data_IF_323992304202
#
_entry.id   IF_323992304202
#
_cell.length_a   1.000
_cell.length_b   1.000
_cell.length_c   1.000
_cell.angle_alpha   90.00
_cell.angle_beta   90.00
_cell.angle_gamma   90.00
#
_symmetry.space_group_name_H-M   'P 1'
#
loop_
_entity.id
_entity.type
_entity.pdbx_description
1 polymer ?
#
# COMPACT_ATOMS: atom_id res chain seq x y z
N UNK A 1 -8.54 43.58 -0.96
CA UNK A 1 -9.26 42.00 -1.04
C UNK A 1 -10.30 42.65 -1.35
N UNK A 2 -11.20 42.29 -2.14
CA UNK A 2 -12.83 42.67 -2.45
C UNK A 2 -13.30 41.48 -1.47
N UNK A 3 -14.57 41.93 -1.49
CA UNK A 3 -15.81 41.33 -0.67
C UNK A 3 -15.71 39.94 -1.78
N UNK A 4 -16.02 40.04 -2.78
CA UNK A 4 -15.97 38.78 -3.88
C UNK A 4 -15.10 38.00 -3.54
N UNK A 5 -13.70 38.22 -3.21
CA UNK A 5 -12.89 37.30 -2.58
C UNK A 5 -12.83 36.15 -1.60
N UNK A 6 -13.50 37.09 -0.54
CA UNK A 6 -14.28 36.19 0.70
C UNK A 6 -15.37 35.29 0.23
N UNK A 7 -16.30 35.68 -0.78
CA UNK A 7 -17.79 35.17 -0.96
C UNK A 7 -16.78 33.77 -2.09
N UNK A 8 -15.72 34.24 -2.39
CA UNK A 8 -15.45 32.72 -3.54
C UNK A 8 -14.84 31.89 -2.48
N UNK A 9 -14.23 32.06 -1.38
CA UNK A 9 -13.09 31.33 -0.82
C UNK A 9 -13.94 30.99 0.70
N UNK A 10 -15.50 31.13 0.68
CA UNK A 10 -16.70 30.86 1.61
C UNK A 10 -17.02 29.69 1.03
N UNK A 11 -17.37 30.15 -0.42
CA UNK A 11 -17.85 29.28 -1.28
C UNK A 11 -17.42 27.44 -1.40
N UNK A 12 -15.59 27.88 -1.35
CA UNK A 12 -15.18 26.92 -1.30
C UNK A 12 -15.23 25.91 -0.58
N UNK A 13 -14.92 26.67 0.77
CA UNK A 13 -14.78 25.87 2.16
C UNK A 13 -16.33 25.49 2.69
N UNK A 14 -17.34 25.92 1.68
CA UNK A 14 -18.60 25.45 1.59
C UNK A 14 -18.65 24.03 1.17
N UNK A 15 -18.00 23.90 -0.29
CA UNK A 15 -18.59 22.80 -1.38
C UNK A 15 -17.23 21.39 -0.61
N UNK A 16 -16.16 21.66 0.48
CA UNK A 16 -15.63 20.97 0.93
C UNK A 16 -15.71 20.77 1.73
N UNK A 17 -17.04 20.92 2.84
CA UNK A 17 -17.71 20.26 3.77
C UNK A 17 -17.64 18.74 3.09
N UNK A 18 -17.34 17.73 4.25
CA UNK A 18 -17.67 16.35 4.29
C UNK A 18 -19.21 15.74 3.90
N UNK A 19 -19.52 15.10 2.70
CA UNK A 19 -21.04 14.69 3.00
C UNK A 19 -20.60 13.60 3.59
N UNK A 20 -21.04 13.48 4.63
CA UNK A 20 -20.97 12.47 5.69
C UNK A 20 -22.81 11.66 5.58
N UNK A 21 -22.80 11.23 4.65
CA UNK A 21 -23.72 10.47 4.41
C UNK A 21 -24.03 9.48 5.70
N UNK A 22 -24.87 9.67 6.30
CA UNK A 22 -25.22 8.93 7.82
C UNK A 22 -25.65 7.40 6.81
N UNK A 23 -25.04 6.37 6.72
CA UNK A 23 -25.47 5.70 6.82
C UNK A 23 -26.01 4.39 7.78
N UNK A 24 -27.14 4.01 7.98
CA UNK A 24 -27.89 3.21 8.78
C UNK A 24 -27.53 1.28 8.48
N UNK A 25 -27.25 0.97 9.45
CA UNK A 25 -26.97 -0.67 9.34
C UNK A 25 -28.33 -1.37 10.12
N UNK A 26 -28.83 -2.45 9.36
CA UNK A 26 -29.95 -2.81 9.56
C UNK A 26 -29.49 -4.64 9.85
N UNK A 27 -29.50 -4.71 11.24
CA UNK A 27 -28.96 -6.46 11.88
C UNK A 27 -30.18 -6.85 12.12
N UNK A 28 -30.36 -8.58 12.39
CA UNK A 28 -31.74 -8.73 12.87
C UNK A 28 -31.61 -8.99 14.67
N UNK A 29 -32.12 -9.23 14.99
CA UNK A 29 -32.54 -9.35 16.82
C UNK A 29 -31.75 -10.31 17.49
N UNK A 30 -31.28 -10.33 18.20
CA UNK A 30 -30.21 -11.44 19.00
C UNK A 30 -30.25 -12.65 18.79
N UNK A 31 -29.07 -13.13 17.89
CA UNK A 31 -28.81 -14.71 17.32
C UNK A 31 -28.22 -14.93 18.52
N UNK A 32 -28.70 -16.65 19.16
CA UNK A 32 -28.49 -16.98 19.96
C UNK A 32 -27.37 -18.50 19.60
N UNK A 33 -26.29 -18.91 19.66
CA UNK A 33 -25.52 -20.20 19.18
C UNK A 33 -24.84 -20.61 20.76
N UNK A 34 -25.01 -22.11 20.74
CA UNK A 34 -24.07 -22.83 21.98
C UNK A 34 -22.31 -22.77 21.79
N UNK A 35 -21.70 -23.14 23.00
CA UNK A 35 -20.53 -22.71 23.11
C UNK A 35 -19.48 -23.87 22.28
N UNK A 36 -18.93 -23.45 21.19
CA UNK A 36 -18.15 -23.94 20.12
C UNK A 36 -18.83 -24.03 18.84
N UNK A 37 -20.14 -24.03 18.61
CA UNK A 37 -20.50 -23.21 17.24
C UNK A 37 -20.42 -22.09 16.43
N UNK A 38 -20.17 -21.59 15.45
CA UNK A 38 -20.56 -21.12 14.99
C UNK A 38 -22.20 -20.10 14.58
N UNK A 39 -21.50 -18.64 14.62
CA UNK A 39 -22.82 -18.04 14.37
C UNK A 39 -23.13 -16.84 12.81
N UNK A 40 -24.00 -16.54 12.52
CA UNK A 40 -23.98 -15.60 11.22
C UNK A 40 -24.89 -14.42 11.28
N UNK A 41 -24.10 -13.26 11.69
CA UNK A 41 -24.88 -11.93 11.24
C UNK A 41 -24.80 -11.17 10.00
N UNK A 42 -26.01 -11.15 9.77
CA UNK A 42 -26.24 -10.83 8.14
C UNK A 42 -27.08 -8.68 8.17
N UNK A 43 -26.08 -8.31 7.75
CA UNK A 43 -26.79 -6.96 8.05
C UNK A 43 -27.27 -5.97 6.74
N UNK A 44 -27.45 -4.75 6.75
CA UNK A 44 -28.37 -4.32 4.89
C UNK A 44 -27.68 -2.71 5.46
N UNK A 45 -27.32 -2.74 4.75
CA UNK A 45 -27.58 -0.65 4.42
C UNK A 45 -28.10 0.25 4.29
N UNK A 46 -28.98 1.09 4.78
CA UNK A 46 -29.79 2.10 3.91
C UNK A 46 -30.06 2.60 2.29
N UNK A 47 -28.43 2.30 2.12
CA UNK A 47 -27.81 3.04 0.73
C UNK A 47 -27.09 2.35 -0.01
N UNK A 48 -26.67 2.25 -1.00
CA UNK A 48 -25.18 1.75 -2.01
C UNK A 48 -23.88 2.44 -1.37
N UNK A 49 -23.11 1.93 -0.41
CA UNK A 49 -21.55 2.23 -0.21
C UNK A 49 -21.01 2.60 -1.54
N UNK A 50 -20.85 3.57 -2.21
CA UNK A 50 -20.30 4.10 -3.38
C UNK A 50 -18.81 4.22 -3.26
N UNK A 51 -17.88 3.36 -4.07
CA UNK A 51 -16.52 3.00 -3.50
C UNK A 51 -15.90 4.08 -4.83
N UNK A 52 -14.74 4.85 -3.88
CA UNK A 52 -13.98 5.68 -4.91
C UNK A 52 -12.35 5.47 -4.32
N UNK A 53 -12.24 4.38 -3.23
CA UNK A 53 -10.54 4.05 -3.05
C UNK A 53 -11.37 2.68 -2.38
N UNK A 54 -10.00 1.73 -2.85
CA UNK A 54 -10.23 0.31 -2.20
C UNK A 54 -10.09 -0.16 -0.79
N UNK A 55 -10.47 1.08 0.36
CA UNK A 55 -10.28 0.27 1.52
C UNK A 55 -11.89 1.32 2.20
N UNK A 56 -12.72 0.15 2.58
CA UNK A 56 -13.78 0.67 3.76
C UNK A 56 -13.25 -1.13 4.59
N UNK A 57 -13.42 -0.32 6.20
CA UNK A 57 -12.90 -1.15 7.50
C UNK A 57 -14.47 -1.02 7.70
N UNK A 58 -14.94 -2.75 7.97
CA UNK A 58 -16.23 -2.95 8.79
C UNK A 58 -15.43 -3.50 9.98
N UNK A 59 -15.72 -2.77 11.12
CA UNK A 59 -14.94 -3.20 12.69
C UNK A 59 -15.91 -3.68 13.47
N UNK A 60 -15.66 -5.26 13.66
CA UNK A 60 -16.50 -5.11 14.89
C UNK A 60 -15.76 -5.51 16.49
N UNK A 61 -17.13 -4.91 17.24
CA UNK A 61 -16.46 -4.87 18.92
C UNK A 61 -17.41 -5.45 19.63
N UNK A 62 -16.30 -6.46 20.59
CA UNK A 62 -17.55 -7.13 21.50
C UNK A 62 -17.73 -5.89 22.67
N UNK A 63 -18.73 -6.20 23.37
CA UNK A 63 -19.39 -5.49 24.55
C UNK A 63 -19.94 -5.87 25.25
N UNK A 64 -19.90 -6.01 26.43
CA UNK A 64 -20.34 -6.40 27.82
C UNK A 64 -21.10 -5.60 28.42
N UNK A 65 -22.01 -6.16 29.08
CA UNK A 65 -23.15 -5.16 30.61
C UNK A 65 -21.73 -4.40 31.18
N UNK A 66 -21.77 -3.04 30.87
CA UNK A 66 -20.78 -2.35 32.00
C UNK A 66 -19.53 -2.37 31.18
N UNK A 67 -19.17 -2.70 30.21
CA UNK A 67 -17.79 -2.64 29.61
C UNK A 67 -17.80 -1.56 28.59
N UNK A 68 -16.28 -1.59 28.29
CA UNK A 68 -15.86 -0.86 27.45
C UNK A 68 -15.75 -1.33 26.14
N UNK A 69 -16.50 -1.22 25.12
CA UNK A 69 -16.50 -2.40 23.59
C UNK A 69 -14.68 -2.53 23.16
N UNK A 70 -14.94 -3.83 23.56
CA UNK A 70 -13.41 -4.32 22.93
C UNK A 70 -13.37 -4.54 21.37
N UNK A 71 -12.39 -4.25 20.48
CA UNK A 71 -12.35 -4.29 19.22
C UNK A 71 -12.09 -5.62 18.74
N UNK A 72 -12.85 -6.89 17.92
CA UNK A 72 -12.77 -8.05 18.02
C UNK A 72 -11.59 -8.24 16.47
N UNK A 73 -12.27 -7.82 15.06
CA UNK A 73 -11.63 -7.68 13.95
C UNK A 73 -12.01 -6.44 13.37
N UNK A 74 -11.29 -6.48 12.05
CA UNK A 74 -12.00 -5.50 11.12
C UNK A 74 -11.60 -6.37 9.70
N UNK A 75 -12.74 -6.23 9.11
CA UNK A 75 -12.70 -6.76 7.30
C UNK A 75 -12.53 -5.08 6.61
N UNK A 76 -11.16 -5.79 6.01
CA UNK A 76 -11.79 -4.97 4.13
C UNK A 76 -12.65 -6.12 3.91
N UNK A 77 -13.85 -5.16 3.25
CA UNK A 77 -14.67 -6.05 2.25
C UNK A 77 -15.15 -5.09 0.89
N UNK A 78 -14.06 -6.02 -0.28
CA UNK A 78 -14.43 -5.94 -1.45
C UNK A 78 -15.78 -6.19 -1.72
N UNK A 79 -16.88 -5.46 -2.73
CA UNK A 79 -18.23 -4.93 -2.63
C UNK A 79 -18.01 -5.31 -4.16
N UNK A 80 -17.70 -5.38 -5.13
CA UNK A 80 -17.22 -4.72 -6.31
C UNK A 80 -17.70 -6.10 -7.65
N UNK A 81 -18.69 -6.97 -6.56
CA UNK A 81 -19.45 -8.47 -7.27
C UNK A 81 -21.30 -8.14 -6.64
N UNK A 82 -21.96 -8.01 -7.75
CA UNK A 82 -23.50 -8.05 -7.08
C UNK A 82 -23.91 -9.44 -7.37
N UNK A 83 -23.55 -9.68 -5.98
CA UNK A 83 -24.15 -11.29 -5.65
C UNK A 83 -23.31 -11.81 -4.00
N UNK A 84 -22.35 -11.45 -3.85
CA UNK A 84 -21.66 -12.07 -3.08
C UNK A 84 -21.80 -12.14 -1.39
N UNK A 85 -22.39 -12.91 -0.98
CA UNK A 85 -23.11 -13.09 0.37
C UNK A 85 -21.26 -13.58 0.93
N UNK A 86 -20.71 -12.46 1.78
CA UNK A 86 -19.44 -12.53 2.53
C UNK A 86 -20.00 -13.87 3.74
N UNK A 87 -20.04 -15.14 3.35
CA UNK A 87 -19.27 -16.05 4.42
C UNK A 87 -18.62 -16.02 4.91
N UNK A 88 -18.78 -15.81 7.02
CA UNK A 88 -18.04 -15.77 7.61
C UNK A 88 -17.03 -16.84 8.28
N UNK A 89 -16.46 -17.42 7.40
CA UNK A 89 -15.27 -18.42 7.94
C UNK A 89 -14.18 -18.38 7.71
N UNK A 90 -13.61 -19.02 9.25
CA UNK A 90 -11.82 -19.22 9.59
C UNK A 90 -11.95 -17.88 10.62
N UNK A 91 -12.64 -17.95 11.79
CA UNK A 91 -11.98 -17.04 12.89
C UNK A 91 -12.33 -17.87 13.90
N UNK A 92 -11.80 -19.02 14.52
CA UNK A 92 -10.65 -19.74 15.68
C UNK A 92 -9.61 -19.77 16.18
N UNK A 93 -9.13 -18.94 16.10
CA UNK A 93 -7.47 -18.80 16.61
C UNK A 93 -6.85 -17.40 17.71
N UNK A 94 -7.76 -16.66 18.41
CA UNK A 94 -7.05 -15.98 19.61
C UNK A 94 -8.10 -15.86 20.73
N UNK A 95 -8.81 -16.79 21.33
CA UNK A 95 -9.58 -16.67 22.64
C UNK A 95 -8.96 -17.21 23.71
N UNK A 96 -7.41 -16.97 24.06
CA UNK A 96 -6.69 -17.17 25.10
C UNK A 96 -5.66 -16.48 25.83
N UNK A 97 -6.14 -15.95 26.90
CA UNK A 97 -6.05 -14.68 27.65
C UNK A 97 -4.50 -14.62 27.63
N UNK A 98 -3.98 -13.10 28.26
CA UNK A 98 -2.95 -12.65 28.15
C UNK A 98 -3.20 -11.26 28.64
N UNK A 99 -3.58 -11.01 29.82
CA UNK A 99 -3.49 -9.37 30.30
C UNK A 99 -1.73 -8.60 29.97
N UNK A 100 -1.81 -7.53 29.82
CA UNK A 100 0.16 -6.79 29.37
C UNK A 100 -0.96 -4.96 28.71
N UNK A 101 -1.17 -4.10 29.20
CA UNK A 101 -1.29 -2.73 29.04
C UNK A 101 -0.65 -2.23 28.08
N UNK A 102 -0.65 -0.89 27.36
CA UNK A 102 -0.09 0.39 27.50
C UNK A 102 -1.52 1.19 27.40
N UNK A 103 -1.08 2.12 28.27
CA UNK A 103 -1.95 3.59 28.47
C UNK A 103 -1.10 4.56 27.59
N UNK A 104 -1.76 6.19 28.06
CA UNK A 104 -1.22 7.10 27.97
C UNK A 104 0.30 7.27 27.25
N UNK A 105 -0.37 8.77 26.34
CA UNK A 105 0.56 9.48 26.02
C UNK A 105 -0.42 10.93 25.48
N UNK A 106 -0.35 11.92 26.36
CA UNK A 106 -0.34 13.39 26.20
C UNK A 106 -1.68 13.82 26.05
N UNK A 107 -2.00 14.32 27.05
CA UNK A 107 -3.26 15.30 27.43
C UNK A 107 -2.93 16.64 27.56
N UNK A 108 -2.60 17.81 26.68
CA UNK A 108 -2.93 19.08 27.67
C UNK A 108 -3.06 20.30 26.28
N UNK A 109 -4.11 21.28 26.35
CA UNK A 109 -3.68 22.52 27.19
C UNK A 109 -5.45 22.56 27.44
N UNK A 110 -6.17 23.02 28.42
CA UNK A 110 -5.93 23.79 29.36
C UNK A 110 -6.33 25.30 28.92
N UNK A 111 -7.31 26.13 28.87
CA UNK A 111 -8.06 27.11 30.40
C UNK A 111 -9.36 27.94 29.65
N UNK A 112 -10.53 27.46 30.33
CA UNK A 112 -11.02 27.23 31.56
C UNK A 112 -12.09 28.00 32.41
N UNK A 113 -13.02 27.92 33.01
CA UNK A 113 -14.10 28.63 34.08
C UNK A 113 -14.81 29.48 33.42
N UNK A 114 -16.47 29.51 34.15
CA UNK A 114 -17.30 30.62 33.97
C UNK A 114 -18.56 30.29 34.71
N UNK A 115 -19.43 30.16 35.72
CA UNK A 115 -20.80 29.38 36.87
C UNK A 115 -21.82 30.23 36.89
N UNK A 116 -22.82 29.97 36.95
CA UNK A 116 -24.29 30.10 36.31
C UNK A 116 -25.29 31.09 37.17
N UNK A 117 -26.52 31.34 36.48
CA UNK A 117 -27.43 31.41 37.42
C UNK A 117 -28.89 31.42 36.40
N UNK A 118 -29.73 30.61 36.54
CA UNK A 118 -31.27 30.79 36.62
C UNK A 118 -32.34 31.91 35.99
N UNK A 119 -33.84 31.16 36.11
CA UNK A 119 -34.96 31.77 35.04
C UNK A 119 -35.71 32.93 35.03
N UNK A 120 -35.92 33.39 34.19
CA UNK A 120 -37.61 34.48 34.28
C UNK A 120 -37.86 35.80 35.05
N UNK A 121 -39.16 36.41 34.54
CA UNK A 121 -39.10 37.33 33.25
C UNK A 121 -39.83 38.55 33.30
N UNK A 122 -40.42 38.68 32.32
CA UNK A 122 -41.40 40.26 31.48
C UNK A 122 -40.51 41.50 31.67
N UNK A 123 -40.83 42.41 31.26
CA UNK A 123 -42.14 42.55 29.77
C UNK A 123 -41.92 43.47 28.95
N UNK A 124 -42.39 43.48 27.85
CA UNK A 124 -42.81 44.31 26.63
C UNK A 124 -42.19 45.67 26.26
N UNK A 125 -41.92 45.59 24.73
CA UNK A 125 -41.95 47.17 24.14
C UNK A 125 -42.00 46.82 22.93
N UNK A 126 -42.87 47.23 21.62
CA UNK A 126 -43.32 47.20 20.57
C UNK A 126 -43.05 48.36 19.64
N UNK A 127 -41.61 48.38 18.83
CA UNK A 127 -41.12 49.26 18.25
C UNK A 127 -40.68 49.23 16.47
N UNK A 128 -39.39 48.22 16.84
CA UNK A 128 -38.38 47.79 16.07
C UNK A 128 -38.55 46.45 14.90
N UNK A 129 -39.60 46.25 14.80
CA UNK A 129 -39.80 45.04 14.11
C UNK A 129 -40.59 45.15 13.05
N UNK A 130 -41.38 46.47 12.64
CA UNK A 130 -41.68 46.93 11.39
C UNK A 130 -40.71 47.14 10.48
N UNK A 131 -39.59 48.23 10.85
CA UNK A 131 -38.69 48.82 9.94
C UNK A 131 -37.76 47.53 9.71
N UNK A 132 -37.12 46.61 10.37
CA UNK A 132 -36.94 45.67 10.09
C UNK A 132 -37.02 44.71 9.02
N UNK A 133 -38.79 44.15 8.75
CA UNK A 133 -39.52 43.57 8.34
C UNK A 133 -39.64 44.41 6.73
N UNK A 134 -39.12 45.57 6.88
CA UNK A 134 -39.11 46.46 5.31
C UNK A 134 -37.69 46.31 4.69
N UNK A 135 -36.67 46.59 5.36
CA UNK A 135 -35.46 46.08 5.00
C UNK A 135 -34.84 44.54 4.64
N UNK A 136 -35.91 43.78 5.41
CA UNK A 136 -35.59 42.25 4.78
C UNK A 136 -36.35 42.11 3.58
N UNK A 137 -38.15 42.58 3.27
CA UNK A 137 -38.11 42.05 2.18
C UNK A 137 -37.90 42.93 1.32
N UNK A 138 -36.61 44.03 0.64
CA UNK A 138 -36.26 44.66 -0.08
C UNK A 138 -35.02 44.06 -0.26
N UNK A 139 -34.23 43.69 0.71
CA UNK A 139 -32.86 42.83 0.32
C UNK A 139 -33.04 41.77 -0.39
N UNK A 140 -34.17 41.03 -0.26
CA UNK A 140 -34.68 39.66 -0.57
C UNK A 140 -35.32 39.94 -2.37
N UNK A 141 -35.97 41.26 -2.32
CA UNK A 141 -36.29 41.73 -3.55
C UNK A 141 -35.12 41.72 -4.61
N UNK A 142 -34.29 42.23 -4.03
CA UNK A 142 -32.74 42.37 -4.96
C UNK A 142 -31.67 41.74 -5.00
N UNK A 143 -32.06 40.64 -3.99
CA UNK A 143 -31.17 39.34 -4.25
C UNK A 143 -31.94 38.75 -5.02
N UNK A 144 -33.17 38.25 -5.36
CA UNK A 144 -34.08 37.46 -6.55
C UNK A 144 -33.42 38.16 -7.94
N UNK A 145 -33.52 40.13 -7.83
CA UNK A 145 -33.14 39.88 -9.26
C UNK A 145 -32.01 39.81 -9.25
N UNK A 146 -30.92 40.02 -8.54
CA UNK A 146 -29.65 39.78 -9.20
C UNK A 146 -29.59 38.30 -9.47
N UNK A 147 -29.91 37.20 -8.65
CA UNK A 147 -30.03 36.22 -9.23
C UNK A 147 -30.41 36.08 -10.44
N UNK A 148 -31.36 36.15 -11.06
CA UNK A 148 -32.10 36.36 -11.60
C UNK A 148 -31.13 36.70 -12.94
N UNK A 149 -30.62 37.95 -12.82
CA UNK A 149 -29.81 38.60 -13.79
C UNK A 149 -28.54 37.41 -14.18
N UNK A 150 -27.77 37.62 -13.45
CA UNK A 150 -26.90 36.46 -13.16
C UNK A 150 -27.15 34.84 -13.79
N UNK A 151 -28.29 34.03 -13.78
CA UNK A 151 -28.53 33.16 -14.34
C UNK A 151 -28.91 33.20 -15.88
N UNK A 152 -29.52 34.85 -16.01
CA UNK A 152 -29.90 34.81 -17.67
C UNK A 152 -28.31 34.95 -18.16
N UNK A 153 -27.44 35.79 -17.90
CA UNK A 153 -25.97 36.35 -18.21
C UNK A 153 -25.69 34.57 -18.10
N UNK A 154 -25.32 33.78 -17.52
CA UNK A 154 -24.81 32.53 -17.40
C UNK A 154 -25.53 31.85 -18.71
N UNK A 155 -26.84 32.15 -18.29
CA UNK A 155 -27.74 31.06 -19.82
C UNK A 155 -27.41 31.73 -21.02
N UNK A 156 -26.88 32.98 -21.14
CA UNK A 156 -26.51 33.48 -22.91
C UNK A 156 -24.82 33.09 -23.04
N UNK A 157 -23.78 33.45 -22.16
CA UNK A 157 -22.72 32.91 -22.18
C UNK A 157 -22.45 30.99 -22.36
N UNK A 158 -22.93 30.97 -21.88
CA UNK A 158 -23.44 28.98 -22.14
C UNK A 158 -23.74 28.76 -23.73
N UNK A 159 -24.63 29.20 -24.14
CA UNK A 159 -25.01 29.18 -25.36
C UNK A 159 -23.90 29.55 -26.49
N UNK A 160 -23.36 30.91 -25.88
CA UNK A 160 -22.34 31.44 -27.07
C UNK A 160 -20.94 30.41 -27.25
N UNK A 161 -20.46 30.08 -26.51
CA UNK A 161 -18.62 29.56 -26.63
C UNK A 161 -18.65 28.22 -25.49
N UNK A 162 -19.59 27.16 -25.08
CA UNK A 162 -18.99 26.11 -24.88
C UNK A 162 -18.81 25.12 -25.49
N UNK A 163 -19.38 24.76 -26.41
CA UNK A 163 -19.78 23.58 -27.61
C UNK A 163 -18.31 22.74 -27.73
N UNK A 164 -17.78 23.81 -28.84
CA UNK A 164 -16.75 23.55 -29.34
C UNK A 164 -15.33 23.17 -28.70
N UNK A 165 -15.11 23.95 -27.38
CA UNK A 165 -13.89 23.42 -26.54
C UNK A 165 -14.00 22.00 -26.03
N UNK A 166 -15.58 21.51 -25.69
CA UNK A 166 -15.72 20.58 -24.71
C UNK A 166 -15.59 19.29 -25.71
N UNK A 167 -15.48 20.06 -27.29
CA UNK A 167 -15.66 18.71 -28.47
C UNK A 167 -14.26 18.45 -28.51
N UNK A 168 -13.56 19.37 -28.67
CA UNK A 168 -11.75 19.65 -28.97
C UNK A 168 -10.99 18.75 -28.28
N UNK A 169 -11.33 18.86 -26.83
CA UNK A 169 -10.52 18.20 -26.03
C UNK A 169 -10.90 16.63 -25.52
N UNK A 170 -12.15 16.30 -26.00
CA UNK A 170 -12.78 15.32 -26.21
C UNK A 170 -12.40 14.47 -27.04
N UNK A 171 -12.38 15.11 -28.19
CA UNK A 171 -11.64 14.54 -29.53
C UNK A 171 -10.38 14.23 -29.31
N UNK A 172 -9.39 15.15 -28.91
CA UNK A 172 -7.69 14.93 -28.54
C UNK A 172 -8.11 13.66 -27.46
N UNK A 173 -8.61 13.54 -26.48
CA UNK A 173 -8.33 12.37 -25.50
C UNK A 173 -8.99 11.17 -26.31
N UNK A 174 -10.37 10.94 -26.91
CA UNK A 174 -10.63 9.80 -28.15
C UNK A 174 -9.34 9.52 -29.00
N UNK A 175 -8.55 10.42 -29.16
CA UNK A 175 -7.64 10.21 -30.24
C UNK A 175 -6.22 9.71 -29.25
N UNK A 176 -6.07 9.97 -28.48
CA UNK A 176 -4.84 9.59 -28.08
C UNK A 176 -5.30 8.16 -26.67
N UNK A 177 -6.13 8.04 -26.71
CA UNK A 177 -6.79 6.77 -26.28
C UNK A 177 -6.88 5.61 -27.03
N UNK A 178 -7.32 5.98 -28.54
CA UNK A 178 -7.28 5.09 -29.55
C UNK A 178 -5.36 4.56 -29.98
N UNK A 179 -4.66 5.80 -29.86
CA UNK A 179 -3.35 5.82 -30.10
C UNK A 179 -2.27 5.23 -28.79
N UNK A 180 -2.60 5.02 -27.20
CA UNK A 180 -2.18 4.16 -26.80
C UNK A 180 -2.95 2.72 -26.76
N UNK A 181 -4.38 2.61 -27.10
CA UNK A 181 -4.46 1.03 -27.14
C UNK A 181 -4.18 0.30 -28.60
N UNK A 182 -3.67 1.05 -29.80
CA UNK A 182 -2.79 0.60 -30.49
C UNK A 182 -1.37 -0.01 -29.99
N UNK A 183 -1.11 0.86 -29.15
CA UNK A 183 0.50 0.50 -28.93
C UNK A 183 0.63 -0.35 -27.72
N UNK A 184 -0.27 -0.51 -26.77
CA UNK A 184 -0.61 -2.29 -26.18
C UNK A 184 -0.96 -3.24 -26.97
N UNK A 185 -1.80 -3.24 -27.88
CA UNK A 185 -2.10 -4.18 -28.97
C UNK A 185 -0.61 -4.88 -30.01
N UNK A 186 0.04 -3.51 -30.30
CA UNK A 186 1.29 -4.20 -30.54
C UNK A 186 2.71 -4.89 -29.51
N UNK A 187 2.54 -4.16 -28.43
CA UNK A 187 3.27 -4.69 -27.13
C UNK A 187 3.07 -6.21 -27.44
N UNK A 188 1.40 -6.16 -26.68
CA UNK A 188 1.08 -7.52 -26.52
C UNK A 188 1.17 -8.58 -27.99
N UNK A 189 1.33 -8.62 -29.00
CA UNK A 189 1.82 -8.88 -30.00
C UNK A 189 3.36 -9.47 -30.50
N UNK A 190 4.00 -8.24 -29.86
CA UNK A 190 5.76 -8.61 -29.65
C UNK A 190 5.88 -9.73 -28.58
N UNK A 191 5.04 -9.16 -27.37
CA UNK A 191 5.10 -10.19 -26.11
C UNK A 191 5.01 -11.68 -26.71
N UNK A 192 4.22 -12.00 -27.70
CA UNK A 192 3.85 -13.54 -28.33
C UNK A 192 4.80 -13.45 -28.83
N UNK A 193 5.31 -13.06 -30.15
CA UNK A 193 6.50 -13.17 -30.57
C UNK A 193 7.68 -13.50 -29.77
N UNK A 194 8.36 -12.85 -28.55
CA UNK A 194 9.22 -13.11 -28.37
C UNK A 194 9.31 -14.68 -26.93
N UNK A 195 8.24 -14.86 -26.62
CA UNK A 195 7.26 -16.09 -26.17
C UNK A 195 7.55 -17.46 -26.79
N UNK A 196 7.47 -16.77 -28.19
CA UNK A 196 7.61 -18.60 -28.79
C UNK A 196 9.30 -18.67 -29.65
N UNK A 197 9.69 -17.42 -29.74
CA UNK A 197 11.25 -17.72 -29.63
C UNK A 197 11.94 -18.20 -28.37
N UNK A 198 11.33 -17.58 -27.19
CA UNK A 198 12.35 -18.61 -26.27
C UNK A 198 11.95 -20.08 -26.34
N UNK A 199 10.88 -20.06 -26.53
CA UNK A 199 10.15 -21.55 -26.09
C UNK A 199 11.13 -22.67 -27.36
N UNK A 200 11.32 -22.06 -28.47
CA UNK A 200 12.16 -22.71 -29.44
C UNK A 200 13.44 -22.57 -28.63
N UNK A 201 14.03 -21.69 -28.47
CA UNK A 201 14.97 -21.79 -27.96
C UNK A 201 15.43 -22.31 -27.07
N UNK A 202 14.60 -23.01 -26.16
CA UNK A 202 14.75 -23.87 -25.18
C UNK A 202 14.14 -25.21 -25.52
N UNK A 203 13.14 -25.56 -26.80
CA UNK A 203 13.65 -26.94 -27.28
C UNK A 203 14.52 -27.42 -28.15
N UNK A 204 15.39 -25.83 -28.54
CA UNK A 204 16.89 -26.11 -29.48
C UNK A 204 17.71 -26.61 -28.29
N UNK A 205 17.79 -25.98 -27.45
CA UNK A 205 18.74 -25.81 -26.20
C UNK A 205 18.59 -27.72 -25.36
N UNK A 206 17.07 -27.96 -25.04
CA UNK A 206 17.09 -29.44 -24.78
C UNK A 206 17.49 -30.05 -25.53
N UNK A 207 17.33 -30.16 -27.09
CA UNK A 207 17.66 -30.85 -28.44
C UNK A 207 19.24 -31.23 -28.55
N UNK A 208 19.97 -29.98 -28.23
CA UNK A 208 21.38 -30.30 -27.77
C UNK A 208 22.05 -30.74 -27.10
N UNK A 209 21.45 -30.92 -25.75
CA UNK A 209 21.80 -31.19 -24.88
C UNK A 209 21.94 -32.73 -25.04
N UNK A 210 23.01 -33.59 -26.07
CA UNK A 210 23.55 -34.65 -26.63
C UNK A 210 22.26 -36.13 -25.30
N UNK A 211 22.24 -36.70 -25.75
CA UNK A 211 21.95 -38.41 -24.78
C UNK A 211 23.29 -38.42 -23.96
N UNK A 212 22.57 -38.43 -23.10
CA UNK A 212 23.96 -38.36 -21.77
C UNK A 212 24.95 -40.16 -22.05
N UNK A 213 25.68 -39.75 -22.29
CA UNK A 213 26.82 -41.39 -22.34
C UNK A 213 26.69 -42.06 -21.13
N UNK A 214 26.28 -42.91 -20.94
CA UNK A 214 26.56 -43.85 -19.72
C UNK A 214 27.56 -43.53 -19.06
N UNK A 215 27.58 -43.04 -18.08
CA UNK A 215 28.54 -43.02 -17.53
C UNK A 215 28.53 -43.70 -16.27
N UNK A 216 29.32 -44.43 -16.19
CA UNK A 216 28.88 -45.41 -14.24
C UNK A 216 28.22 -43.98 -13.50
N UNK A 217 26.81 -44.32 -13.08
CA UNK A 217 26.35 -43.84 -12.12
C UNK A 217 27.03 -42.90 -11.19
N UNK A 218 27.61 -41.85 -10.93
CA UNK A 218 27.76 -41.10 -10.16
C UNK A 218 26.19 -41.50 -9.15
N UNK A 219 26.40 -41.46 -7.64
CA UNK A 219 25.34 -41.65 -6.92
C UNK A 219 25.12 -39.90 -6.80
N UNK A 220 23.40 -39.82 -7.24
CA UNK A 220 22.86 -38.77 -7.44
C UNK A 220 23.16 -38.03 -6.33
N UNK A 221 23.40 -36.85 -6.14
CA UNK A 221 23.97 -36.09 -5.01
C UNK A 221 23.16 -35.83 -3.97
N UNK A 222 23.51 -35.83 -2.65
CA UNK A 222 22.62 -36.19 -1.81
C UNK A 222 21.84 -35.20 -1.28
N UNK A 223 20.32 -34.64 -1.09
CA UNK A 223 19.30 -33.33 -1.64
C UNK A 223 20.08 -32.55 -0.65
N UNK A 224 20.36 -31.23 -1.10
CA UNK A 224 20.52 -30.23 -0.27
C UNK A 224 19.67 -29.91 1.23
N UNK A 225 20.22 -30.09 2.10
CA UNK A 225 19.61 -29.86 3.18
C UNK A 225 19.52 -28.37 3.76
N UNK A 226 19.44 -27.52 3.55
CA UNK A 226 19.18 -26.30 5.34
C UNK A 226 19.18 -26.51 6.39
N UNK A 227 20.20 -25.90 7.17
CA UNK A 227 20.27 -26.00 8.69
C UNK A 227 18.28 -25.36 9.25
N UNK A 228 17.93 -25.50 10.44
CA UNK A 228 16.95 -25.12 10.65
C UNK A 228 16.70 -23.42 10.85
N UNK A 229 15.97 -22.55 10.42
CA UNK A 229 15.71 -21.22 10.47
C UNK A 229 16.38 -20.72 8.60
N UNK A 230 16.89 -21.32 8.22
CA UNK A 230 17.08 -21.75 7.22
C UNK A 230 16.11 -21.94 5.93
N UNK A 231 16.23 -21.26 4.84
CA UNK A 231 15.33 -21.32 3.27
C UNK A 231 16.18 -21.77 2.30
N UNK A 232 15.44 -23.19 1.67
CA UNK A 232 16.33 -23.50 0.46
C UNK A 232 15.65 -22.98 -0.95
N UNK A 233 16.56 -22.51 -1.36
CA UNK A 233 16.14 -21.91 -2.85
C UNK A 233 17.07 -22.34 -4.38
N UNK A 234 17.01 -23.38 -4.95
CA UNK A 234 18.05 -23.62 -5.99
C UNK A 234 18.92 -24.70 -5.58
N UNK A 235 19.92 -24.82 -5.37
CA UNK A 235 21.32 -24.24 -4.50
C UNK A 235 21.62 -23.88 -3.16
N UNK A 236 21.19 -22.88 -2.78
CA UNK A 236 21.54 -21.92 -1.93
C UNK A 236 20.55 -22.40 -0.83
N UNK A 237 21.07 -21.50 0.70
CA UNK A 237 20.06 -21.95 1.87
C UNK A 237 20.24 -20.08 2.24
N UNK A 238 19.28 -19.32 2.42
CA UNK A 238 18.73 -18.26 3.18
C UNK A 238 18.59 -17.90 4.63
N UNK A 239 18.80 -17.20 5.34
CA UNK A 239 18.86 -16.72 6.38
C UNK A 239 17.99 -15.24 6.63
N UNK A 240 17.01 -15.22 6.95
CA UNK A 240 16.32 -13.92 6.82
C UNK A 240 16.64 -13.60 8.11
N UNK A 241 17.14 -12.57 8.97
CA UNK A 241 17.65 -12.09 9.88
C UNK A 241 16.24 -11.79 11.17
N UNK A 242 16.04 -11.39 11.72
CA UNK A 242 15.16 -10.98 13.01
C UNK A 242 15.99 -9.33 13.81
N UNK A 243 17.96 -9.78 13.82
CA UNK A 243 17.92 -8.75 14.33
C UNK A 243 18.89 -7.65 13.89
N UNK A 244 19.04 -6.26 13.62
CA UNK A 244 19.39 -5.13 13.25
C UNK A 244 20.90 -5.06 13.40
N UNK A 245 21.30 -4.84 12.22
CA UNK A 245 22.98 -4.54 12.07
C UNK A 245 23.44 -3.52 10.88
N UNK A 246 24.06 -2.93 11.12
CA UNK A 246 24.93 -2.13 10.07
C UNK A 246 25.14 -3.15 8.77
N UNK A 247 25.32 -2.15 7.56
CA UNK A 247 26.16 -3.60 6.41
C UNK A 247 27.31 -4.39 6.69
N UNK A 248 28.04 -3.61 6.97
CA UNK A 248 29.62 -4.10 7.19
C UNK A 248 29.43 -5.49 8.50
N UNK A 249 28.92 -4.93 9.62
CA UNK A 249 28.88 -6.19 10.50
C UNK A 249 27.18 -7.26 9.83
N UNK A 250 26.76 -6.81 9.48
CA UNK A 250 25.91 -7.77 8.85
C UNK A 250 26.16 -8.96 7.74
N UNK A 251 27.46 -8.19 7.09
CA UNK A 251 28.48 -9.35 5.88
C UNK A 251 29.22 -9.93 7.18
N UNK A 252 29.83 -9.40 8.19
CA UNK A 252 30.64 -9.93 9.18
C UNK A 252 30.57 -11.43 9.66
N UNK A 253 28.78 -11.54 10.09
CA UNK A 253 27.74 -12.02 10.90
C UNK A 253 27.60 -12.74 9.89
N UNK A 254 27.03 -12.78 8.70
CA UNK A 254 27.12 -13.46 7.78
C UNK A 254 28.20 -14.51 7.40
N UNK A 255 29.37 -13.82 7.20
CA UNK A 255 30.74 -14.69 7.16
C UNK A 255 31.17 -15.52 8.21
N UNK A 256 30.83 -15.39 9.49
CA UNK A 256 30.59 -15.57 10.84
C UNK A 256 29.74 -17.15 10.88
N UNK A 257 29.52 -17.66 9.58
CA UNK A 257 28.52 -18.37 9.63
C UNK A 257 28.80 -19.59 8.45
N UNK A 258 29.80 -19.10 7.70
CA UNK A 258 30.23 -19.49 6.46
C UNK A 258 29.22 -19.17 5.29
N UNK A 259 28.85 -17.98 5.47
CA UNK A 259 27.65 -17.56 4.27
C UNK A 259 28.59 -16.03 4.02
N UNK A 260 27.07 -15.68 3.31
CA UNK A 260 27.31 -14.03 2.71
C UNK A 260 26.36 -13.14 2.99
N UNK A 261 26.40 -11.42 2.74
CA UNK A 261 24.90 -10.95 2.54
C UNK A 261 24.35 -11.62 1.33
N UNK A 262 23.46 -11.73 0.97
CA UNK A 262 23.00 -12.57 -0.40
C UNK A 262 23.02 -11.91 -1.51
N UNK A 263 23.54 -12.84 -2.22
CA UNK A 263 23.78 -12.34 -4.22
C UNK A 263 21.93 -12.60 -4.41
N UNK A 264 22.05 -11.40 -5.42
CA UNK A 264 20.54 -11.71 -6.16
C UNK A 264 20.94 -11.54 -7.53
N UNK A 265 20.98 -12.83 -8.25
CA UNK A 265 21.01 -12.73 -9.92
C UNK A 265 20.00 -13.17 -10.67
N UNK A 266 18.64 -13.54 -10.02
CA UNK A 266 17.53 -13.60 -10.89
C UNK A 266 16.21 -13.27 -10.21
N UNK A 267 15.64 -12.76 -11.14
CA UNK A 267 14.04 -12.20 -10.33
C UNK A 267 13.33 -13.41 -9.64
N UNK A 268 13.75 -14.53 -10.19
CA UNK A 268 12.96 -15.51 -9.42
C UNK A 268 13.75 -15.78 -8.09
N UNK A 269 15.15 -15.41 -7.40
CA UNK A 269 15.51 -15.17 -6.29
C UNK A 269 14.99 -14.08 -6.04
N UNK A 270 15.02 -12.92 -6.51
CA UNK A 270 14.26 -11.98 -6.05
C UNK A 270 13.07 -11.76 -5.75
N UNK A 271 12.44 -12.51 -6.36
CA UNK A 271 10.87 -12.56 -5.99
C UNK A 271 10.49 -13.78 -4.81
N UNK A 272 11.11 -14.85 -4.37
CA UNK A 272 11.56 -15.54 -3.00
C UNK A 272 12.16 -14.97 -1.87
N UNK A 273 13.17 -14.06 -2.15
CA UNK A 273 13.79 -13.51 -0.96
C UNK A 273 12.39 -12.73 -0.40
N UNK A 274 12.03 -11.76 -1.25
CA UNK A 274 10.78 -10.89 -0.97
C UNK A 274 9.85 -11.47 -0.63
N UNK A 275 9.18 -12.30 -1.09
CA UNK A 275 8.37 -13.47 -0.03
C UNK A 275 8.22 -13.87 1.36
N UNK A 276 9.84 -14.25 1.52
CA UNK A 276 10.01 -14.70 3.03
C UNK A 276 9.87 -12.88 3.50
N UNK A 277 10.23 -12.44 3.17
CA UNK A 277 10.27 -10.82 3.98
C UNK A 277 8.99 -11.00 5.15
N UNK A 278 9.03 -10.30 6.06
CA UNK A 278 7.59 -9.97 6.60
C UNK A 278 7.20 -8.60 6.66
N UNK A 279 5.60 -8.69 5.96
CA UNK A 279 5.60 -7.49 5.47
C UNK A 279 4.86 -6.04 6.61
N UNK A 280 5.47 -5.27 7.01
CA UNK A 280 5.65 -4.15 7.39
C UNK A 280 5.80 -2.70 7.56
N UNK A 281 5.77 -1.72 8.87
CA UNK A 281 5.71 -0.18 8.61
C UNK A 281 7.22 -0.18 7.81
N UNK A 282 7.82 -0.02 6.56
CA UNK A 282 9.20 0.40 5.97
C UNK A 282 10.06 -0.88 6.44
N UNK A 283 9.41 -2.32 6.92
CA UNK A 283 10.33 -3.44 6.48
C UNK A 283 11.15 -3.50 5.44
N UNK A 284 12.52 -2.77 6.08
CA UNK A 284 13.89 -2.66 5.07
C UNK A 284 14.90 -4.33 5.54
N UNK A 285 15.02 -4.55 4.41
CA UNK A 285 16.47 -5.70 4.63
C UNK A 285 17.75 -5.29 3.87
N UNK A 286 19.16 -5.46 4.29
CA UNK A 286 20.18 -5.48 3.59
C UNK A 286 20.27 -6.91 3.26
N UNK A 287 21.12 -6.24 1.79
CA UNK A 287 21.14 -7.50 0.84
C UNK A 287 22.80 -7.26 -0.07
N UNK A 288 23.47 -8.19 -0.22
CA UNK A 288 25.40 -7.97 -0.69
C UNK A 288 25.71 -7.20 -1.81
N UNK A 289 25.09 -6.07 -1.46
CA UNK A 289 25.37 -4.98 -2.85
C UNK A 289 25.99 -3.95 -1.89
N UNK A 290 26.83 -3.21 -3.01
CA UNK A 290 27.39 -1.77 -2.47
C UNK A 290 28.08 -1.01 -3.57
N UNK A 291 27.90 -0.09 -3.23
CA UNK A 291 29.06 1.08 -4.52
C UNK A 291 29.97 1.98 -3.91
N UNK A 292 30.46 1.67 -2.09
CA UNK A 292 31.12 2.33 -1.58
C UNK A 292 32.89 2.29 -2.01
N UNK A 293 33.19 1.46 -2.57
CA UNK A 293 34.66 1.56 -3.80
C UNK A 293 34.82 2.52 -4.84
N UNK A 294 33.31 2.82 -5.30
CA UNK A 294 32.99 3.97 -6.41
C UNK A 294 31.85 4.47 -6.70
N UNK A 295 31.55 5.55 -6.40
CA UNK A 295 29.83 5.84 -7.02
C UNK A 295 29.84 5.08 -7.99
N UNK A 296 28.53 5.29 -8.27
CA UNK A 296 27.43 4.34 -9.25
C UNK A 296 28.40 3.37 -9.52
N UNK A 297 28.98 2.68 -9.14
CA UNK A 297 30.09 1.45 -9.66
C UNK A 297 29.41 0.05 -8.75
N UNK A 298 28.15 -0.06 -8.72
CA UNK A 298 27.14 -1.05 -7.79
C UNK A 298 28.10 -2.79 -7.85
N UNK A 299 28.90 -3.39 -6.96
CA UNK A 299 29.03 -4.70 -7.10
C UNK A 299 28.45 -5.42 -5.39
N UNK A 300 28.72 -6.68 -5.74
CA UNK A 300 28.31 -7.55 -5.11
C UNK A 300 29.50 -8.01 -3.93
N UNK A 301 28.58 -8.68 -2.76
CA UNK A 301 29.99 -9.21 -1.85
C UNK A 301 31.32 -9.87 -2.35
N UNK A 302 31.06 -10.65 -3.54
CA UNK A 302 31.68 -11.37 -3.91
C UNK A 302 32.85 -10.54 -5.01
N UNK A 303 32.61 -9.38 -5.18
CA UNK A 303 33.39 -8.21 -5.73
C UNK A 303 32.91 -8.21 -7.40
N UNK A 304 31.42 -8.96 -8.06
CA UNK A 304 31.04 -8.68 -9.34
C UNK A 304 30.19 -7.52 -9.37
N UNK A 305 30.32 -7.44 -10.78
CA UNK A 305 29.42 -5.84 -10.84
C UNK A 305 28.30 -6.28 -11.16
N UNK A 306 27.02 -5.19 -11.02
CA UNK A 306 25.54 -5.27 -10.79
C UNK A 306 25.71 -5.26 -12.48
N UNK A 307 24.95 -5.51 -13.06
CA UNK A 307 24.63 -6.32 -14.84
C UNK A 307 23.36 -5.49 -14.78
N UNK A 308 22.58 -5.69 -13.94
CA UNK A 308 20.45 -4.92 -13.63
C UNK A 308 20.26 -5.13 -12.28
N UNK A 309 19.45 -4.36 -11.84
CA UNK A 309 19.08 -4.46 -10.08
C UNK A 309 17.76 -4.58 -10.27
N UNK A 310 16.66 -4.87 -8.92
CA UNK A 310 15.31 -4.65 -8.57
C UNK A 310 14.94 -3.17 -8.34
N UNK A 311 15.98 -1.81 -8.30
CA UNK A 311 15.78 -0.78 -7.76
C UNK A 311 14.52 -0.31 -8.32
N UNK A 312 13.65 0.24 -7.66
CA UNK A 312 12.24 1.39 -7.68
C UNK A 312 12.79 2.38 -8.43
N UNK A 313 11.64 3.26 -9.28
CA UNK A 313 11.89 4.09 -10.16
C UNK A 313 12.22 5.66 -8.93
N UNK A 314 13.26 5.46 -9.36
CA UNK A 314 14.54 7.11 -9.15
C UNK A 314 15.40 6.54 -8.15
N UNK A 315 15.46 4.98 -7.94
CA UNK A 315 16.40 4.85 -7.03
C UNK A 315 17.78 3.67 -8.12
N UNK A 316 19.53 3.78 -7.75
CA UNK A 316 19.70 4.23 -6.58
C UNK A 316 19.55 6.13 -6.76
N UNK A 317 19.60 6.68 -5.36
CA UNK A 317 19.40 8.38 -5.70
C UNK A 317 20.95 9.02 -5.10
N UNK A 318 21.58 8.28 -4.02
CA UNK A 318 22.44 8.82 -3.08
C UNK A 318 22.00 10.40 -2.84
N UNK A 319 20.82 10.25 -2.11
CA UNK A 319 20.72 11.84 -1.03
C UNK A 319 21.40 12.09 -0.16
N UNK A 320 21.78 10.84 0.54
CA UNK A 320 22.53 11.60 1.97
C UNK A 320 23.69 10.29 1.79
N UNK A 321 24.69 10.54 0.91
CA UNK A 321 25.96 9.24 0.68
C UNK A 321 25.23 7.77 1.01
N UNK A 322 24.53 7.54 0.06
CA UNK A 322 23.80 5.95 0.52
C UNK A 322 24.54 4.93 -0.13
N UNK A 323 25.61 4.23 0.04
CA UNK A 323 26.41 3.40 -0.39
C UNK A 323 26.02 2.04 -0.27
N UNK A 324 25.57 1.42 0.17
CA UNK A 324 24.54 0.58 0.53
C UNK A 324 23.37 -0.15 -0.07
N UNK A 325 22.65 -0.99 -0.62
CA UNK A 325 21.26 -1.49 -0.67
C UNK A 325 20.76 -2.59 0.03
N UNK A 326 19.28 -1.99 0.47
CA UNK A 326 18.08 -2.59 1.08
C UNK A 326 17.23 -3.40 0.16
N UNK A 327 16.34 -4.06 0.63
CA UNK A 327 15.16 -4.54 0.16
C UNK A 327 13.78 -4.34 0.92
N UNK A 328 12.93 -3.48 0.20
CA UNK A 328 12.12 -3.62 1.30
C UNK A 328 10.05 -4.07 0.88
N UNK A 329 9.89 -4.46 2.10
CA UNK A 329 8.22 -4.88 2.15
C UNK A 329 7.73 -4.33 3.15
N UNK A 330 7.47 -2.83 2.37
CA UNK A 330 6.01 -2.18 3.24
C UNK A 330 4.88 -2.17 2.89
N UNK A 331 3.77 -1.77 4.15
CA UNK A 331 2.51 -1.59 4.03
C UNK A 331 1.90 -0.45 3.53
N UNK A 332 3.50 0.81 3.54
CA UNK A 332 2.72 2.02 3.37
C UNK A 332 2.48 2.41 1.92
N UNK A 333 3.29 1.86 0.84
CA UNK A 333 3.14 1.73 0.05
C UNK A 333 3.23 0.14 -1.29
N UNK A 334 2.39 0.29 -2.20
CA UNK A 334 2.33 -1.01 -2.87
C UNK A 334 2.82 -0.94 -4.03
N UNK A 335 4.30 -2.24 -3.23
CA UNK A 335 5.58 -2.08 -3.88
C UNK A 335 5.19 -3.81 -4.45
N UNK A 336 6.24 -4.23 -5.34
CA UNK A 336 6.53 -5.59 -6.23
C UNK A 336 7.55 -6.23 -5.92
N UNK A 337 7.87 -7.19 -6.10
CA UNK A 337 9.38 -7.46 -5.96
C UNK A 337 10.31 -6.84 -6.72
N UNK A 338 10.10 -7.11 -7.91
CA UNK A 338 10.55 -6.79 -9.31
C UNK A 338 11.53 -4.92 -8.96
N UNK A 339 10.57 -4.12 -7.88
CA UNK A 339 10.66 -2.83 -8.00
C UNK A 339 10.78 -2.30 -6.16
N UNK A 340 11.79 -2.82 -5.46
CA UNK A 340 11.81 -2.88 -4.29
C UNK A 340 13.60 -2.68 -3.45
N UNK A 341 14.32 -2.43 -4.27
CA UNK A 341 15.34 -2.32 -4.01
C UNK A 341 15.85 -0.49 -3.83
N UNK A 342 16.57 0.02 -2.73
CA UNK A 342 16.88 0.94 -2.71
C UNK A 342 17.98 1.01 -1.73
N UNK A 343 18.96 2.28 -2.24
CA UNK A 343 20.04 2.46 -1.42
C UNK A 343 19.55 3.36 -0.05
N UNK A 344 20.80 3.18 1.09
CA UNK A 344 20.67 3.68 2.74
C UNK A 344 22.06 3.70 2.87
N UNK A 345 22.33 4.94 3.93
CA UNK A 345 23.81 4.70 4.47
C UNK A 345 23.96 3.37 5.44
N UNK A 346 25.15 3.01 4.59
CA UNK A 346 25.88 1.71 5.21
C UNK A 346 25.90 1.41 6.82
N UNK A 347 25.85 2.70 7.38
CA UNK A 347 25.65 2.66 9.03
C UNK A 347 24.30 2.44 9.92
N UNK A 348 23.20 2.40 8.64
CA UNK A 348 21.67 2.19 9.56
C UNK A 348 21.87 0.45 9.51
N UNK A 349 20.72 0.67 11.11
CA UNK A 349 20.69 -0.49 11.67
C UNK A 349 19.66 -1.30 11.47
N UNK A 350 19.66 -2.13 10.35
CA UNK A 350 18.47 -3.02 9.57
C UNK A 350 18.55 -4.13 9.47
N UNK A 351 17.86 -4.96 9.69
CA UNK A 351 17.70 -6.76 9.24
C UNK A 351 18.34 -6.87 7.81
N UNK A 352 18.63 -8.48 7.94
CA UNK A 352 19.90 -9.07 6.45
C UNK A 352 19.63 -10.10 6.61
N UNK A 353 19.38 -10.38 5.08
CA UNK A 353 19.67 -11.57 4.78
C UNK A 353 21.03 -11.93 4.41
N UNK A 354 21.61 -13.16 4.58
CA UNK A 354 22.53 -14.01 4.41
C UNK A 354 22.11 -15.29 3.26
N UNK A 355 23.11 -14.94 2.51
CA UNK A 355 23.41 -16.61 1.59
C UNK A 355 24.14 -18.05 1.78
N UNK A 356 23.92 -18.74 1.96
CA UNK A 356 24.83 -19.51 1.66
C UNK A 356 24.59 -20.87 0.79
N UNK A 357 25.58 -20.59 -0.60
CA UNK A 357 25.84 -22.04 -1.68
C UNK A 357 26.08 -23.11 -0.64
N UNK A 358 25.75 -24.73 -1.25
CA UNK A 358 25.65 -25.58 -0.78
C UNK A 358 26.29 -26.24 -1.46
N UNK A 359 27.21 -25.70 -2.66
CA UNK A 359 27.80 -26.45 -3.27
C UNK A 359 27.92 -27.99 -3.66
N UNK A 360 27.95 -28.62 -4.47
CA UNK A 360 27.87 -29.87 -5.29
C UNK A 360 29.39 -29.94 -5.24
N UNK A 361 30.13 -30.93 -4.40
CA UNK A 361 31.18 -31.34 -4.34
C UNK A 361 32.59 -30.50 -5.24
N UNK A 362 33.26 -29.80 -5.33
CA UNK A 362 34.34 -29.63 -6.63
C UNK A 362 35.63 -29.04 -5.86
N UNK A 363 36.47 -29.52 -5.12
CA UNK A 363 37.54 -28.89 -5.04
C UNK A 363 37.99 -27.50 -4.57
N UNK A 364 37.23 -27.09 -3.41
CA UNK A 364 38.38 -26.19 -2.47
C UNK A 364 39.59 -26.40 -2.18
N UNK A 365 40.62 -26.01 -2.97
CA UNK A 365 41.91 -26.60 -2.72
C UNK A 365 42.48 -25.47 -1.58
N UNK A 366 42.65 -25.56 -0.06
CA UNK A 366 43.61 -24.96 0.58
C UNK A 366 44.61 -24.26 0.75
N UNK A 367 44.74 -22.94 0.48
CA UNK A 367 46.56 -22.45 0.84
C UNK A 367 47.24 -23.33 2.01
N UNK A 368 48.37 -23.36 1.65
CA UNK A 368 49.52 -23.80 2.59
C UNK A 368 49.95 -22.70 3.51
#
# INVERSE_FOLDING_TARGET
MTLTCVLIWTLLCCCFTESRGQVTVTQPGAVRSAVGNSATISCRTSQNVYVWSNYHYLAWYQQRDGETPKLLSVKLVDMSSPGSSAACDGMYSQLIESEGGCDELSRRTDVGHGSPARLTPRLSGPGHYRLATVCLATLCAILLVSIIAVAAHYKSTRQGGGEVASETQKQTQDANVSALTATISALQQENKQLQRERDELRAKLSATKAPEVIRPTAAAPAPIVCLMDWHLFNSSCYLISRLSRDWPESQSYCQSKGAHLAIIHTAEEQTFLWDLLPRGHWNSYWFGITDSDTEDQWKWVDGTPLVGGFWEVGEPNNHINEDCGYMIKTTVLSRVAIRSWYDAPCTMALPYICEKEMGGGANAAAPH
#
